data_IF_713187435811
#
_entry.id   IF_713187435811
#
_cell.length_a   1.000
_cell.length_b   1.000
_cell.length_c   1.000
_cell.angle_alpha   90.00
_cell.angle_beta   90.00
_cell.angle_gamma   90.00
#
_symmetry.space_group_name_H-M   'P 1'
#
loop_
_entity.id
_entity.type
_entity.pdbx_description
1 polymer ?
#
# COMPACT_ATOMS: atom_id res chain seq x y z
N UNK A 1 11.53 -7.83 3.30
CA UNK A 1 12.59 -6.91 2.92
C UNK A 1 12.19 -6.83 0.96
N UNK A 2 12.35 -6.13 0.44
CA UNK A 2 11.49 -6.46 -0.65
C UNK A 2 12.76 -6.24 -2.24
N UNK A 3 12.88 -7.33 -2.41
CA UNK A 3 13.66 -7.55 -4.08
C UNK A 3 14.62 -6.73 -3.86
N UNK A 4 15.98 -6.99 -2.68
CA UNK A 4 16.98 -6.72 -2.21
C UNK A 4 16.85 -5.10 -1.98
N UNK A 5 16.09 -4.95 -1.45
CA UNK A 5 15.67 -3.18 -0.87
C UNK A 5 15.10 -3.56 0.50
N UNK A 6 15.05 -2.70 1.62
CA UNK A 6 14.75 -2.00 2.99
C UNK A 6 13.32 -1.23 2.69
N UNK A 7 12.44 -0.80 3.25
CA UNK A 7 12.03 0.39 3.30
C UNK A 7 12.03 0.54 4.84
N UNK A 8 12.39 2.21 5.23
CA UNK A 8 13.00 2.28 5.99
C UNK A 8 11.49 2.60 7.08
N UNK A 9 11.53 2.56 8.66
CA UNK A 9 10.21 2.42 9.59
C UNK A 9 9.40 3.53 9.38
N UNK A 10 10.36 4.76 9.09
CA UNK A 10 9.65 5.76 9.30
C UNK A 10 8.50 6.21 7.77
N UNK A 11 8.61 5.74 6.38
CA UNK A 11 8.27 5.54 4.88
C UNK A 11 7.53 4.70 5.83
N UNK A 12 7.48 3.24 6.28
CA UNK A 12 5.85 2.73 6.38
C UNK A 12 4.66 3.03 7.47
N UNK A 13 5.35 4.30 8.21
CA UNK A 13 4.63 4.86 8.97
C UNK A 13 3.31 5.77 8.09
N UNK A 14 4.25 6.56 7.21
CA UNK A 14 3.59 7.43 6.28
C UNK A 14 2.65 7.18 5.30
N UNK A 15 3.65 5.94 5.02
CA UNK A 15 2.52 4.84 3.65
C UNK A 15 1.35 4.73 4.40
N UNK A 16 1.19 3.66 5.43
CA UNK A 16 0.03 3.58 6.39
C UNK A 16 -1.05 4.76 6.63
N UNK A 17 -0.26 6.26 7.48
CA UNK A 17 -1.26 7.02 7.34
C UNK A 17 -1.73 7.56 6.49
N UNK A 18 -0.76 8.05 5.28
CA UNK A 18 -1.71 8.07 3.67
C UNK A 18 -2.99 6.82 3.34
N UNK A 19 -3.15 6.07 3.67
CA UNK A 19 -3.68 5.00 3.43
C UNK A 19 -5.11 5.03 4.23
N UNK A 20 -5.39 5.15 5.68
CA UNK A 20 -5.72 6.25 6.63
C UNK A 20 -6.36 6.94 6.43
N UNK A 21 -5.78 8.12 5.66
CA UNK A 21 -6.14 9.53 5.09
C UNK A 21 -7.27 9.61 3.78
N UNK A 22 -7.00 8.86 3.00
CA UNK A 22 -7.45 8.39 2.00
C UNK A 22 -9.03 7.91 2.09
N UNK A 23 -9.83 9.16 1.19
CA UNK A 23 -11.33 8.89 1.85
C UNK A 23 -11.84 8.33 0.94
N UNK A 24 -11.87 7.45 -0.68
CA UNK A 24 -12.52 6.84 -1.00
C UNK A 24 -11.75 5.69 -1.91
N UNK A 25 -10.60 5.92 -2.98
CA UNK A 25 -9.37 5.39 -3.63
C UNK A 25 -8.43 5.49 -3.25
N UNK A 26 -7.43 4.38 -3.03
CA UNK A 26 -5.70 5.14 -2.77
C UNK A 26 -5.06 5.06 -3.62
N UNK A 27 -4.36 6.05 -3.81
CA UNK A 27 -3.44 6.04 -5.14
C UNK A 27 -2.05 5.17 -5.13
N UNK A 28 -1.91 3.76 -5.46
CA UNK A 28 -0.84 3.36 -5.39
C UNK A 28 0.12 3.91 -5.95
N UNK A 29 -0.03 5.16 -6.99
CA UNK A 29 0.90 5.52 -7.97
C UNK A 29 1.76 6.73 -6.90
N UNK A 30 0.72 7.23 -6.18
CA UNK A 30 1.33 8.49 -5.38
C UNK A 30 1.91 7.40 -4.23
N UNK A 31 1.72 6.29 -3.66
CA UNK A 31 2.43 5.62 -2.67
C UNK A 31 3.45 4.43 -3.38
N UNK A 32 4.00 4.19 -4.19
CA UNK A 32 4.77 3.92 -4.56
C UNK A 32 6.10 4.74 -5.26
N UNK A 33 5.26 6.09 -5.11
CA UNK A 33 6.44 7.72 -5.14
C UNK A 33 7.36 7.70 -3.92
N UNK A 34 6.04 7.41 -3.21
CA UNK A 34 6.72 7.56 -1.62
C UNK A 34 7.87 6.91 -1.06
N UNK A 35 7.31 5.44 -1.35
CA UNK A 35 8.40 4.33 -1.49
C UNK A 35 9.29 4.33 -2.31
N UNK A 36 9.42 4.62 -3.05
CA UNK A 36 10.93 4.95 -4.27
C UNK A 36 12.04 5.82 -3.74
N UNK A 37 11.33 6.72 -3.19
CA UNK A 37 12.30 7.75 -2.49
C UNK A 37 13.10 7.43 -1.67
N UNK A 38 12.77 7.03 -0.46
CA UNK A 38 13.24 6.17 0.86
C UNK A 38 13.36 4.49 0.47
N UNK A 39 13.54 4.12 -0.32
CA UNK A 39 14.13 2.67 -0.72
C UNK A 39 15.39 2.65 -0.31
N UNK A 40 16.18 1.59 0.64
CA UNK A 40 17.33 1.25 1.18
C UNK A 40 18.00 0.61 0.46
N UNK A 41 18.75 0.39 -0.50
CA UNK A 41 19.41 -1.17 -1.30
C UNK A 41 20.71 -1.79 0.00
N UNK A 42 20.04 -3.18 0.02
CA UNK A 42 20.52 -4.01 1.15
C UNK A 42 21.31 -5.09 0.49
N UNK A 43 22.96 -5.09 0.65
CA UNK A 43 24.00 -5.79 0.38
C UNK A 43 23.91 -7.22 1.39
N UNK A 44 24.39 -8.12 0.91
CA UNK A 44 24.67 -8.16 -0.64
C UNK A 44 23.53 -9.26 -1.57
N UNK A 45 22.31 -8.68 -1.25
CA UNK A 45 21.28 -9.31 -2.06
C UNK A 45 21.22 -9.05 -3.36
N UNK A 46 20.81 -10.08 -4.43
CA UNK A 46 20.26 -9.57 -5.93
C UNK A 46 19.63 -8.75 -5.51
N UNK A 47 19.46 -7.38 -5.94
CA UNK A 47 18.41 -6.20 -6.52
C UNK A 47 18.36 -5.83 -7.83
N UNK A 48 16.40 -6.10 -7.57
CA UNK A 48 15.56 -6.13 -8.58
C UNK A 48 15.98 -4.38 -9.16
N UNK A 49 15.22 -4.10 -10.01
CA UNK A 49 15.00 -2.36 -9.93
C UNK A 49 14.06 -1.73 -9.08
N UNK A 50 14.60 -0.87 -8.81
CA UNK A 50 14.40 0.06 -7.26
C UNK A 50 12.10 0.60 -7.37
N UNK A 51 11.85 0.03 -8.81
CA UNK A 51 10.48 0.59 -8.99
C UNK A 51 9.88 -0.78 -8.99
N UNK A 52 10.33 -2.30 -9.20
CA UNK A 52 9.95 -3.29 -9.24
C UNK A 52 9.82 -3.53 -7.26
N UNK A 53 10.92 -3.17 -6.76
CA UNK A 53 10.75 -3.30 -5.34
C UNK A 53 9.78 -2.26 -4.47
N UNK A 54 9.60 -1.26 -4.82
CA UNK A 54 8.58 -0.24 -4.77
C UNK A 54 7.22 -0.52 -4.68
N UNK A 55 6.65 -1.56 -5.84
CA UNK A 55 5.61 -1.95 -6.16
C UNK A 55 5.57 -2.97 -5.23
N UNK A 56 6.23 -3.82 -5.35
CA UNK A 56 6.66 -5.26 -4.14
C UNK A 56 6.11 -4.62 -2.60
N UNK A 57 6.47 -3.62 -1.87
CA UNK A 57 6.37 -2.94 -1.15
C UNK A 57 4.86 -2.70 -0.92
N UNK A 58 4.60 -1.68 -1.97
CA UNK A 58 3.47 -1.18 -1.44
C UNK A 58 1.83 -2.26 -1.54
N UNK A 59 2.14 -3.37 -2.72
CA UNK A 59 1.59 -4.16 -2.55
C UNK A 59 1.15 -4.75 -1.54
N UNK A 60 2.16 -5.41 -0.38
CA UNK A 60 2.50 -5.86 0.68
C UNK A 60 1.49 -5.11 1.52
N UNK A 61 1.66 -3.67 1.48
CA UNK A 61 1.30 -2.63 2.58
C UNK A 61 -0.39 -2.59 2.26
N UNK A 62 -0.51 -2.54 1.24
CA UNK A 62 -2.34 -2.73 0.79
C UNK A 62 -2.91 -4.36 1.06
N UNK A 63 -1.97 -5.26 1.52
CA UNK A 63 -2.35 -6.80 1.65
C UNK A 63 -2.44 -6.20 2.89
N UNK A 64 -1.52 -6.03 3.85
CA UNK A 64 -1.97 -5.60 5.11
C UNK A 64 -3.01 -5.08 5.83
N UNK A 65 -2.95 -3.93 5.02
CA UNK A 65 -4.28 -2.76 5.40
C UNK A 65 -5.76 -3.04 5.03
N UNK A 66 -5.41 -4.33 3.99
CA UNK A 66 -6.89 -5.05 3.87
C UNK A 66 -6.88 -6.20 4.61
N UNK A 67 -6.18 -6.99 5.07
CA UNK A 67 -6.02 -7.98 6.55
C UNK A 67 -6.64 -7.25 7.77
N UNK A 68 -6.08 -5.68 7.99
CA UNK A 68 -6.59 -5.01 9.25
C UNK A 68 -8.19 -4.26 8.82
N UNK A 69 -8.77 -5.08 7.62
CA UNK A 69 -10.04 -4.42 7.02
C UNK A 69 -10.36 -2.98 7.04
N UNK A 70 -9.01 -2.36 6.72
CA UNK A 70 -9.04 -0.75 6.41
C UNK A 70 -9.72 -0.54 4.93
N UNK A 71 -8.87 -1.54 3.84
CA UNK A 71 -8.61 -1.08 2.44
C UNK A 71 -9.86 -2.58 2.17
N UNK A 72 -9.94 -2.25 0.69
CA UNK A 72 -10.50 -3.58 0.11
C UNK A 72 -10.38 -3.95 -2.03
N UNK A 73 -9.92 -4.55 -1.89
CA UNK A 73 -9.37 -5.02 -3.46
C UNK A 73 -10.84 -4.94 -4.01
N UNK A 74 -11.41 -4.05 -4.93
CA UNK A 74 -12.21 -4.27 -5.62
C UNK A 74 -11.66 -4.23 -7.18
N UNK A 75 -12.08 -5.43 -7.74
CA UNK A 75 -11.45 -6.01 -9.08
C UNK A 75 -13.05 -5.85 -10.22
N UNK A 76 -13.30 -4.67 -11.14
CA UNK A 76 -14.32 -4.87 -11.56
C UNK A 76 -13.61 -5.56 -13.09
N UNK A 77 -14.31 -6.52 -13.71
CA UNK A 77 -14.75 -7.35 -14.67
C UNK A 77 -13.64 -6.94 -15.98
N UNK A 78 -13.69 -5.59 -15.84
CA UNK A 78 -12.44 -5.08 -16.48
C UNK A 78 -11.16 -5.03 -15.83
N UNK A 79 -10.04 -5.63 -15.90
CA UNK A 79 -8.73 -5.52 -15.61
C UNK A 79 -7.94 -4.56 -14.36
N UNK A 80 -8.82 -3.86 -14.36
CA UNK A 80 -8.80 -2.65 -12.82
C UNK A 80 -8.96 -2.72 -11.89
N UNK A 81 -7.80 -3.64 -11.38
CA UNK A 81 -7.82 -3.57 -10.12
C UNK A 81 -7.69 -2.04 -9.14
N UNK A 82 -8.54 -1.74 -8.23
CA UNK A 82 -8.41 -0.65 -7.58
C UNK A 82 -8.96 -0.79 -6.12
N UNK A 83 -7.59 -0.31 -5.28
CA UNK A 83 -8.21 -0.26 -3.89
C UNK A 83 -9.12 0.52 -3.01
N UNK A 84 -10.57 0.47 -2.93
CA UNK A 84 -11.26 1.31 -2.46
C UNK A 84 -10.77 1.23 -0.64
N UNK A 85 -11.22 2.48 0.26
CA UNK A 85 -11.37 2.12 1.36
C UNK A 85 -12.47 1.66 1.78
N UNK A 86 -12.58 0.50 2.88
CA UNK A 86 -13.96 0.11 3.89
C UNK A 86 -14.05 1.40 4.67
N UNK A 87 -15.49 1.82 3.90
CA UNK A 87 -16.47 2.75 4.44
C UNK A 87 -17.07 1.98 5.87
N UNK A 88 -16.35 2.49 7.12
CA UNK A 88 -17.07 1.88 8.61
C UNK A 88 -18.34 2.14 8.25
N UNK A 89 -19.34 1.34 8.43
CA UNK A 89 -20.72 1.08 8.61
C UNK A 89 -20.40 2.03 9.68
N UNK A 90 -20.82 3.16 9.88
CA UNK A 90 -21.12 4.18 10.68
C UNK A 90 -22.48 3.75 11.37
N UNK A 91 -22.85 2.80 12.66
CA UNK A 91 -23.32 1.89 13.27
C UNK A 91 -25.00 2.07 12.62
N UNK A 92 -25.27 1.00 12.24
CA UNK A 92 -26.89 1.09 12.01
C UNK A 92 -27.41 1.32 13.76
N UNK A 93 -27.44 2.46 13.97
CA UNK A 93 -28.49 2.82 15.24
C UNK A 93 -29.51 3.23 14.76
N UNK A 94 -30.76 2.22 14.97
CA UNK A 94 -32.03 2.56 15.04
C UNK A 94 -32.75 1.75 14.12
N UNK A 95 -33.20 0.56 14.22
CA UNK A 95 -34.73 0.69 14.22
C UNK A 95 -34.89 -0.70 14.74
#
# INVERSE_FOLDING_TARGET
MFKGYRVPPETVEVVRQAIIDTRRRVDVTALRALVLADLIAVNPWASGTREHAAAAAVDSFLFDAAKAGLVKRHMNGWKFVHWARVRKRQGAACR
#
